data_IF_628942606384
#
_entry.id   IF_628942606384
#
_cell.length_a   1.000
_cell.length_b   1.000
_cell.length_c   1.000
_cell.angle_alpha   90.00
_cell.angle_beta   90.00
_cell.angle_gamma   90.00
#
_symmetry.space_group_name_H-M   'P 1'
#
loop_
_entity.id
_entity.type
_entity.pdbx_description
1 polymer ?
#
# COMPACT_ATOMS: atom_id res chain seq x y z
N UNK A 1 4.40 21.02 -26.82
CA UNK A 1 4.89 19.96 -25.92
C UNK A 1 4.94 20.09 -24.63
N UNK A 2 4.99 19.17 -23.32
CA UNK A 2 5.37 19.60 -22.52
C UNK A 2 7.09 19.41 -22.12
N UNK A 3 7.37 19.83 -21.82
CA UNK A 3 9.05 19.82 -21.31
C UNK A 3 8.92 18.50 -21.20
N UNK A 4 9.83 17.45 -21.19
CA UNK A 4 10.25 16.27 -20.60
C UNK A 4 10.68 16.06 -19.16
N UNK A 5 9.44 15.35 -18.53
CA UNK A 5 9.25 15.36 -17.16
C UNK A 5 9.59 13.75 -17.00
N UNK A 6 10.35 13.60 -16.25
CA UNK A 6 10.19 11.98 -15.48
C UNK A 6 9.66 11.96 -13.96
N UNK A 7 9.17 10.77 -13.58
CA UNK A 7 8.62 10.72 -12.89
C UNK A 7 9.16 9.52 -12.59
N UNK A 8 9.57 9.30 -10.88
CA UNK A 8 10.39 8.16 -10.20
C UNK A 8 9.87 7.60 -9.08
N UNK A 9 9.42 5.84 -9.04
CA UNK A 9 8.96 5.26 -8.24
C UNK A 9 9.91 4.63 -7.67
N UNK A 10 10.30 5.25 -6.10
CA UNK A 10 11.56 4.49 -5.35
C UNK A 10 10.58 3.38 -4.66
N UNK A 11 12.08 2.31 -4.59
CA UNK A 11 11.74 1.35 -3.74
C UNK A 11 11.34 1.39 -2.48
N UNK A 12 10.58 0.40 -1.86
CA UNK A 12 10.06 1.11 -0.65
C UNK A 12 11.44 0.51 0.38
N UNK A 13 10.98 0.99 1.44
CA UNK A 13 11.96 1.38 2.62
C UNK A 13 12.71 -0.61 3.20
N UNK A 14 13.03 -0.75 2.72
CA UNK A 14 14.31 -2.10 3.38
C UNK A 14 13.68 -2.60 4.87
N UNK A 15 13.53 -1.40 6.10
CA UNK A 15 13.36 -1.74 7.06
C UNK A 15 11.76 -2.32 7.49
N UNK A 16 11.01 -1.86 6.49
CA UNK A 16 9.86 -2.33 6.20
C UNK A 16 9.04 -3.57 5.75
N UNK A 17 9.72 -4.22 6.06
CA UNK A 17 9.71 -6.23 5.68
C UNK A 17 7.98 -6.23 5.47
N UNK A 18 7.08 -5.64 5.65
CA UNK A 18 5.93 -6.06 5.36
C UNK A 18 4.82 -4.92 4.39
N UNK A 19 5.58 -4.06 4.21
CA UNK A 19 5.60 -2.75 2.71
C UNK A 19 5.28 -3.18 1.26
N UNK A 20 4.30 -3.74 0.99
CA UNK A 20 3.98 -4.14 -0.55
C UNK A 20 3.42 -3.53 -1.48
N UNK A 21 2.78 -1.91 -0.86
CA UNK A 21 2.19 -1.24 -1.50
C UNK A 21 2.84 -0.71 -2.46
N UNK A 22 2.61 0.29 -3.26
CA UNK A 22 3.35 0.83 -4.53
C UNK A 22 2.71 2.26 -4.50
N UNK A 23 3.52 3.26 -4.70
CA UNK A 23 2.38 4.70 -5.32
C UNK A 23 1.41 4.97 -6.52
N UNK A 24 2.19 4.00 -7.27
CA UNK A 24 1.78 3.77 -8.65
C UNK A 24 1.50 2.34 -9.06
N UNK A 25 0.36 1.99 -9.33
CA UNK A 25 0.35 0.38 -10.28
C UNK A 25 0.60 0.58 -11.81
N UNK A 26 0.93 -0.36 -12.37
CA UNK A 26 1.79 -0.27 -13.58
C UNK A 26 0.31 0.11 -14.28
N UNK A 27 -0.58 -0.43 -14.18
CA UNK A 27 -2.13 0.29 -15.23
C UNK A 27 -1.99 2.16 -14.94
N UNK A 28 -1.75 2.36 -13.83
CA UNK A 28 -1.48 3.82 -14.03
C UNK A 28 -0.49 4.33 -14.66
N UNK A 29 0.49 3.94 -14.27
CA UNK A 29 1.69 4.15 -15.21
C UNK A 29 1.30 4.25 -16.61
N UNK A 30 0.99 3.05 -17.18
CA UNK A 30 0.28 2.97 -18.74
C UNK A 30 -0.57 3.66 -19.10
N UNK A 31 -1.29 4.21 -18.39
CA UNK A 31 -2.06 6.24 -18.62
C UNK A 31 -1.19 6.95 -18.50
N UNK A 32 -0.58 7.17 -17.40
CA UNK A 32 0.06 8.74 -17.39
C UNK A 32 0.94 8.90 -18.48
N UNK A 33 1.76 7.45 -18.91
CA UNK A 33 2.70 7.69 -20.57
C UNK A 33 1.76 7.49 -21.86
N UNK A 34 0.27 7.69 -21.75
CA UNK A 34 -0.44 7.52 -22.88
C UNK A 34 -0.60 9.61 -22.76
N UNK A 35 -1.38 9.57 -21.75
CA UNK A 35 -2.01 10.64 -21.79
C UNK A 35 -1.04 12.10 -21.88
N UNK A 36 0.59 12.22 -21.41
CA UNK A 36 1.31 12.80 -21.44
C UNK A 36 2.29 13.00 -22.35
N UNK A 37 2.39 13.21 -23.48
CA UNK A 37 3.74 12.82 -24.12
C UNK A 37 4.75 13.74 -23.81
N UNK A 38 6.10 12.94 -24.36
CA UNK A 38 7.93 13.09 -23.38
C UNK A 38 7.36 12.93 -21.74
N UNK A 39 6.89 12.46 -21.05
CA UNK A 39 6.69 11.85 -19.85
C UNK A 39 7.59 10.37 -19.91
N UNK A 40 8.11 10.35 -18.51
CA UNK A 40 9.10 9.09 -18.25
C UNK A 40 9.16 8.56 -17.38
N UNK A 41 8.87 7.32 -16.51
CA UNK A 41 8.57 7.09 -15.46
C UNK A 41 9.79 6.21 -16.03
N UNK A 42 10.33 6.36 -14.45
CA UNK A 42 11.75 5.73 -13.53
C UNK A 42 11.28 4.67 -12.67
N UNK A 43 11.51 3.15 -12.46
CA UNK A 43 11.38 2.37 -11.36
C UNK A 43 12.35 1.57 -10.63
N UNK A 44 12.83 2.07 -9.52
CA UNK A 44 13.48 1.44 -8.87
C UNK A 44 13.53 -0.22 -8.50
N UNK A 45 14.33 -1.06 -8.73
CA UNK A 45 14.27 -2.53 -8.44
C UNK A 45 13.85 -2.76 -7.16
N UNK A 46 12.87 -3.32 -6.72
CA UNK A 46 12.03 -3.87 -5.48
C UNK A 46 11.38 -5.47 -5.52
N UNK A 47 11.79 -6.72 -5.13
CA UNK A 47 11.20 -7.74 -4.94
C UNK A 47 10.30 -8.12 -4.22
N UNK A 48 9.80 -6.68 -3.15
CA UNK A 48 9.01 -6.78 -2.10
C UNK A 48 7.42 -6.26 -3.05
N UNK A 49 7.62 -5.40 -3.58
CA UNK A 49 6.32 -4.99 -3.87
C UNK A 49 5.31 -5.71 -4.50
N UNK A 50 3.56 -5.63 -4.66
CA UNK A 50 2.76 -6.23 -5.03
C UNK A 50 2.76 -6.59 -6.52
N UNK A 51 3.38 -5.56 -7.45
CA UNK A 51 3.95 -5.94 -8.71
C UNK A 51 4.99 -6.08 -9.12
N UNK A 52 5.72 -7.04 -9.98
CA UNK A 52 7.13 -7.37 -10.33
C UNK A 52 7.02 -6.28 -11.05
N UNK A 53 8.81 -6.22 -11.42
CA UNK A 53 9.59 -5.32 -12.36
C UNK A 53 8.77 -5.62 -13.82
N UNK A 54 8.76 -6.47 -13.81
CA UNK A 54 7.96 -7.06 -15.36
C UNK A 54 6.82 -6.30 -15.91
N UNK A 55 6.03 -6.34 -14.54
CA UNK A 55 4.82 -5.64 -14.98
C UNK A 55 4.79 -4.07 -15.04
N UNK A 56 5.96 -3.51 -14.53
CA UNK A 56 6.43 -2.62 -15.03
C UNK A 56 6.90 -1.88 -16.16
N UNK A 57 7.55 -2.76 -16.64
CA UNK A 57 8.37 -2.59 -17.93
C UNK A 57 6.90 -2.92 -19.07
N UNK A 58 6.50 -3.75 -18.92
CA UNK A 58 5.10 -3.71 -20.09
C UNK A 58 4.22 -2.71 -20.07
N UNK A 59 4.16 -1.85 -18.42
CA UNK A 59 3.64 -0.83 -18.49
C UNK A 59 4.09 0.34 -19.40
N UNK A 60 5.50 0.32 -19.46
CA UNK A 60 6.49 1.06 -20.37
C UNK A 60 7.70 2.08 -19.50
N UNK A 61 7.08 1.47 -18.35
CA UNK A 61 8.32 2.83 -17.06
C UNK A 61 9.33 1.64 -17.41
N UNK A 62 10.87 2.33 -17.10
CA UNK A 62 12.10 2.20 -17.40
C UNK A 62 13.09 1.72 -15.81
N UNK A 63 13.40 0.98 -15.55
CA UNK A 63 14.09 0.53 -14.23
C UNK A 63 15.20 1.50 -14.25
N UNK A 64 15.76 1.99 -12.90
CA UNK A 64 16.74 2.71 -12.74
C UNK A 64 17.28 2.72 -11.57
N UNK A 65 18.58 2.65 -10.93
CA UNK A 65 18.66 1.94 -9.71
C UNK A 65 18.65 3.41 -8.45
N UNK A 66 18.72 4.64 -8.83
CA UNK A 66 18.98 5.81 -7.99
C UNK A 66 17.98 6.91 -8.62
N UNK A 67 17.14 6.73 -9.08
CA UNK A 67 16.35 7.39 -9.53
C UNK A 67 17.12 9.34 -9.74
N UNK A 68 18.15 9.31 -9.47
CA UNK A 68 18.89 10.43 -10.26
C UNK A 68 17.78 11.72 -11.30
N UNK A 69 17.84 11.35 -12.53
CA UNK A 69 17.35 11.78 -13.28
C UNK A 69 15.76 12.12 -13.00
N UNK A 70 14.86 11.51 -11.66
CA UNK A 70 13.76 12.24 -11.66
C UNK A 70 13.38 13.85 -11.34
N UNK A 71 12.37 14.52 -12.04
CA UNK A 71 11.90 15.77 -11.25
C UNK A 71 10.88 15.27 -10.38
N UNK A 72 10.38 14.15 -9.98
CA UNK A 72 9.19 14.04 -8.95
C UNK A 72 9.35 12.64 -8.63
N UNK A 73 9.89 12.29 -7.26
CA UNK A 73 10.19 10.70 -6.56
C UNK A 73 8.69 10.68 -5.75
N UNK A 74 8.53 9.51 -6.10
CA UNK A 74 7.03 8.90 -5.42
C UNK A 74 7.80 7.42 -4.60
N UNK A 75 7.34 8.01 -3.10
CA UNK A 75 6.83 6.64 -2.08
C UNK A 75 5.73 6.20 -1.35
N UNK A 76 5.51 5.03 -0.99
CA UNK A 76 4.58 5.46 0.21
C UNK A 76 4.75 5.70 1.22
N UNK A 77 5.83 5.75 1.64
CA UNK A 77 6.53 5.83 3.41
C UNK A 77 7.45 6.74 2.95
N UNK A 78 8.12 7.69 4.00
CA UNK A 78 9.01 8.25 4.08
C UNK A 78 10.30 8.15 3.66
N UNK A 79 10.90 9.00 3.05
CA UNK A 79 12.37 8.57 2.10
C UNK A 79 13.36 8.40 3.26
N UNK A 80 14.17 7.36 3.40
CA UNK A 80 15.57 7.31 4.27
C UNK A 80 16.22 8.76 4.21
N UNK A 81 16.90 9.63 4.74
CA UNK A 81 17.38 10.47 4.88
C UNK A 81 18.49 10.38 3.86
N UNK A 82 19.66 9.77 3.92
CA UNK A 82 20.95 8.92 3.24
C UNK A 82 19.76 8.91 1.46
N UNK A 83 19.16 8.68 1.58
CA UNK A 83 18.70 8.01 -0.01
C UNK A 83 18.36 9.27 -0.46
N UNK A 84 17.49 10.44 0.72
CA UNK A 84 17.34 11.83 0.38
C UNK A 84 18.20 12.50 -0.17
N UNK A 85 19.39 12.55 0.51
CA UNK A 85 20.73 13.48 0.38
C UNK A 85 21.90 13.12 -0.95
N UNK A 86 21.75 11.82 -1.17
CA UNK A 86 22.13 11.44 -2.71
C UNK A 86 21.82 12.33 -3.88
N UNK A 87 20.24 12.29 -3.77
CA UNK A 87 19.55 12.54 -4.86
C UNK A 87 19.89 14.46 -4.97
N UNK A 88 20.36 14.67 -6.58
CA UNK A 88 20.71 16.30 -7.02
C UNK A 88 19.35 16.95 -7.01
N UNK A 89 19.16 18.12 -6.62
CA UNK A 89 17.88 19.30 -6.83
C UNK A 89 18.72 20.60 -6.85
N UNK A 90 18.55 21.35 -7.50
CA UNK A 90 17.45 21.26 -8.74
C UNK A 90 18.29 20.30 -9.82
N UNK A 91 17.42 19.99 -10.82
CA UNK A 91 17.88 19.27 -11.94
C UNK A 91 17.52 20.30 -13.40
N UNK A 92 18.31 19.47 -14.39
CA UNK A 92 18.07 20.37 -15.29
C UNK A 92 16.68 20.21 -16.00
N UNK A 93 16.25 21.06 -16.49
CA UNK A 93 14.84 21.02 -17.17
C UNK A 93 14.83 22.49 -18.70
N UNK A 94 15.65 21.92 -19.62
CA UNK A 94 15.79 22.81 -20.85
C UNK A 94 16.97 23.98 -20.24
N UNK A 95 16.77 25.19 -20.66
CA UNK A 95 17.39 26.23 -20.15
C UNK A 95 17.81 26.71 -18.46
N UNK A 96 16.46 26.33 -17.99
CA UNK A 96 16.14 26.67 -16.41
C UNK A 96 16.07 25.25 -15.50
N UNK A 97 16.38 25.41 -14.15
CA UNK A 97 16.80 24.43 -13.25
C UNK A 97 15.33 24.46 -12.74
N UNK A 98 14.85 22.86 -12.15
CA UNK A 98 13.71 22.76 -11.59
C UNK A 98 13.88 22.11 -9.84
N UNK A 99 13.35 22.43 -9.12
CA UNK A 99 13.38 21.84 -8.03
C UNK A 99 12.82 20.75 -8.05
N UNK A 100 13.51 19.41 -7.38
CA UNK A 100 12.84 17.76 -7.10
C UNK A 100 11.43 18.37 -6.04
N UNK A 101 10.89 17.13 -6.96
CA UNK A 101 9.47 17.17 -5.72
C UNK A 101 9.37 15.36 -4.96
N UNK A 102 9.08 15.77 -3.81
CA UNK A 102 8.79 14.39 -3.19
C UNK A 102 7.23 14.36 -2.81
N UNK A 103 6.58 13.66 -3.06
CA UNK A 103 5.51 12.75 -2.46
C UNK A 103 5.67 11.43 -2.18
N UNK A 104 5.23 11.78 -0.45
CA UNK A 104 5.14 10.62 0.56
C UNK A 104 3.68 10.93 1.57
N UNK A 105 3.61 9.56 2.15
CA UNK A 105 3.24 10.40 3.38
C UNK A 105 4.55 10.08 4.61
N UNK A 106 5.06 11.51 4.71
CA UNK A 106 6.06 12.06 5.46
C UNK A 106 5.84 11.89 6.72
N UNK A 107 4.82 11.90 7.47
CA UNK A 107 4.41 11.74 8.73
C UNK A 107 5.25 12.94 9.67
N UNK A 108 5.60 14.24 8.85
CA UNK A 108 5.95 15.37 9.80
C UNK A 108 4.66 16.25 10.17
N UNK A 109 3.49 16.97 9.29
CA UNK A 109 2.98 17.59 9.75
C UNK A 109 2.22 18.14 11.03
N UNK A 110 2.18 16.68 11.65
CA UNK A 110 1.80 16.59 13.23
C UNK A 110 2.54 16.69 13.91
N UNK A 111 4.03 17.18 13.62
CA UNK A 111 4.81 16.96 14.95
C UNK A 111 5.51 15.43 14.99
N UNK A 112 5.63 14.99 14.95
CA UNK A 112 6.13 13.47 15.01
C UNK A 112 7.79 13.52 15.32
N UNK A 113 8.12 13.42 16.19
CA UNK A 113 9.56 13.59 16.73
C UNK A 113 10.61 13.30 15.61
N UNK A 114 10.06 11.62 15.81
CA UNK A 114 11.23 10.75 14.56
C UNK A 114 11.13 11.06 12.76
N UNK A 115 10.75 11.85 12.61
CA UNK A 115 10.51 12.37 11.09
C UNK A 115 10.65 13.85 11.15
N UNK A 116 11.11 14.38 12.47
CA UNK A 116 11.68 16.06 12.30
C UNK A 116 12.93 16.52 11.56
N UNK A 117 13.99 15.34 11.48
CA UNK A 117 14.86 15.42 11.02
C UNK A 117 14.60 15.18 9.65
N UNK A 118 14.03 14.56 8.58
CA UNK A 118 13.14 14.04 7.36
C UNK A 118 12.44 15.64 7.01
N UNK A 119 12.19 16.59 8.06
CA UNK A 119 11.87 17.68 8.00
C UNK A 119 12.48 18.81 7.31
N UNK A 120 13.41 18.70 8.17
CA UNK A 120 14.68 19.48 7.77
C UNK A 120 15.27 19.51 6.96
N UNK A 121 15.06 18.32 5.98
CA UNK A 121 15.58 18.60 5.29
C UNK A 121 15.32 18.99 4.01
N UNK A 122 13.47 19.17 4.02
CA UNK A 122 12.82 19.96 3.14
C UNK A 122 12.50 21.68 3.63
N UNK A 123 13.47 22.03 4.86
CA UNK A 123 12.71 23.28 5.26
C UNK A 123 13.90 23.82 5.71
N UNK A 124 15.25 23.39 6.21
CA UNK A 124 16.41 24.41 6.93
C UNK A 124 17.02 23.88 6.71
N UNK A 125 17.90 22.78 5.33
CA UNK A 125 19.10 22.32 5.32
C UNK A 125 20.44 23.63 4.73
N UNK A 126 20.67 23.33 5.68
CA UNK A 126 22.09 24.24 6.07
C UNK A 126 23.35 24.13 5.10
N UNK A 127 23.99 24.84 4.80
CA UNK A 127 25.15 24.89 3.01
C UNK A 127 24.62 24.84 1.69
N UNK A 128 22.96 24.61 1.44
CA UNK A 128 22.66 25.25 0.18
C UNK A 128 22.93 26.39 0.12
N UNK A 129 24.01 26.56 -0.69
CA UNK A 129 23.87 28.17 -0.97
C UNK A 129 22.84 28.80 -2.27
N UNK A 130 22.74 29.67 -2.53
CA UNK A 130 21.75 30.38 -3.24
C UNK A 130 21.64 30.29 -4.45
N UNK A 131 22.40 29.01 -5.11
CA UNK A 131 22.59 28.42 -6.49
C UNK A 131 21.66 27.26 -6.50
N UNK A 132 20.94 26.79 -5.23
CA UNK A 132 20.52 25.66 -4.70
C UNK A 132 19.10 25.31 -4.43
N UNK A 133 18.01 25.11 -5.83
CA UNK A 133 16.99 25.15 -5.00
C UNK A 133 16.47 23.98 -4.28
N UNK A 134 15.67 24.31 -3.21
CA UNK A 134 15.30 23.42 -2.32
C UNK A 134 14.27 22.11 -2.99
N UNK A 135 14.39 21.44 -2.48
CA UNK A 135 13.35 20.31 -2.89
C UNK A 135 12.10 20.19 -2.26
N UNK A 136 10.98 20.28 -2.76
CA UNK A 136 9.53 20.37 -2.23
C UNK A 136 9.22 18.70 -1.83
N UNK A 137 8.31 18.84 -0.71
CA UNK A 137 7.68 17.83 -0.13
C UNK A 137 6.35 18.42 -0.58
N UNK A 138 5.55 17.01 -0.98
CA UNK A 138 3.80 17.14 -0.73
C UNK A 138 3.52 16.22 -0.22
N UNK A 139 2.70 16.22 1.43
CA UNK A 139 2.40 15.31 1.89
C UNK A 139 1.13 14.76 1.46
N UNK A 140 1.00 13.39 0.87
CA UNK A 140 -0.16 12.57 0.63
C UNK A 140 -1.38 12.65 1.48
N UNK A 141 -0.90 12.70 2.91
CA UNK A 141 -1.84 13.03 3.69
C UNK A 141 -2.61 14.29 3.64
N UNK A 142 -2.06 15.16 3.10
CA UNK A 142 -2.54 16.70 3.18
C UNK A 142 -3.52 17.04 1.84
N UNK A 143 -3.33 16.14 0.70
CA UNK A 143 -3.87 16.51 -0.51
C UNK A 143 -5.34 16.37 -0.02
N UNK A 144 -6.32 17.46 -0.77
CA UNK A 144 -7.50 17.37 -0.39
C UNK A 144 -8.38 18.06 -1.88
N UNK A 145 -9.82 17.76 -2.29
CA UNK A 145 -10.39 18.07 -3.09
C UNK A 145 -11.20 19.84 -2.82
N UNK A 146 -11.73 20.20 -3.65
CA UNK A 146 -12.11 21.56 -3.40
C UNK A 146 -13.09 21.44 -2.36
N UNK A 147 -13.39 20.38 -2.21
CA UNK A 147 -14.56 20.33 -0.55
C UNK A 147 -13.60 20.40 0.25
N UNK A 148 -12.59 20.18 0.41
CA UNK A 148 -12.02 19.91 1.48
C UNK A 148 -11.82 18.08 1.98
N UNK A 149 -12.17 17.23 1.42
CA UNK A 149 -12.36 15.71 1.77
C UNK A 149 -10.45 15.43 1.07
N UNK A 150 -9.81 14.66 2.07
CA UNK A 150 -9.07 13.78 1.52
C UNK A 150 -8.76 13.55 0.36
N UNK A 151 -8.16 13.40 -0.43
CA UNK A 151 -8.21 12.58 -1.96
C UNK A 151 -7.04 11.51 -1.70
N UNK A 152 -6.16 11.54 -1.00
CA UNK A 152 -5.36 10.32 -0.93
C UNK A 152 -5.72 9.54 0.34
N UNK A 153 -5.91 8.22 0.27
CA UNK A 153 -6.11 7.59 1.80
C UNK A 153 -6.50 5.79 1.43
N UNK A 154 -6.65 4.90 2.64
CA UNK A 154 -6.34 3.48 2.62
C UNK A 154 -7.71 2.84 3.60
N UNK A 155 -8.17 4.09 3.62
CA UNK A 155 -9.07 3.76 4.62
C UNK A 155 -10.61 2.78 4.38
N UNK A 156 -10.64 2.62 3.25
CA UNK A 156 -11.81 1.47 3.10
C UNK A 156 -11.21 0.05 2.84
N UNK A 157 -9.90 -0.12 2.14
CA UNK A 157 -9.24 -1.21 2.52
C UNK A 157 -8.71 -1.49 3.76
N UNK A 158 -8.52 -0.38 4.34
CA UNK A 158 -8.20 -0.76 6.18
C UNK A 158 -9.63 -1.51 6.47
N UNK A 159 -10.92 -0.74 6.56
CA UNK A 159 -12.24 -1.04 6.94
C UNK A 159 -12.05 -2.99 6.50
N UNK A 160 -12.27 -3.18 5.12
CA UNK A 160 -11.61 -4.43 4.97
C UNK A 160 -11.49 -5.22 5.55
N UNK A 161 -9.80 -4.98 5.30
CA UNK A 161 -8.62 -6.05 5.82
C UNK A 161 -8.76 -6.14 7.80
N UNK A 162 -9.49 -5.48 8.19
CA UNK A 162 -9.37 -5.27 9.43
C UNK A 162 -10.67 -6.08 9.89
N UNK A 163 -12.14 -5.62 9.09
CA UNK A 163 -13.01 -6.92 9.78
C UNK A 163 -12.99 -8.12 9.41
N UNK A 164 -12.07 -8.74 8.34
CA UNK A 164 -11.63 -9.89 7.81
C UNK A 164 -11.09 -10.78 9.04
N UNK A 165 -9.90 -10.07 9.54
CA UNK A 165 -8.35 -10.04 10.52
C UNK A 165 -9.63 -10.26 11.99
N UNK A 166 -10.33 -9.37 12.04
CA UNK A 166 -11.43 -9.62 13.48
C UNK A 166 -12.14 -10.93 13.24
N UNK A 167 -12.50 -11.34 12.24
CA UNK A 167 -12.91 -12.52 12.26
C UNK A 167 -12.69 -13.86 12.43
N UNK A 168 -10.93 -13.51 11.61
CA UNK A 168 -10.11 -14.68 12.06
C UNK A 168 -9.46 -14.94 13.39
N UNK A 169 -9.62 -13.49 14.01
CA UNK A 169 -9.13 -13.42 15.57
C UNK A 169 -10.28 -14.08 16.40
N UNK A 170 -11.54 -13.97 15.74
CA UNK A 170 -12.84 -13.78 16.93
C UNK A 170 -12.58 -16.12 16.74
N UNK A 171 -12.62 -16.46 15.52
CA UNK A 171 -12.06 -17.96 15.51
C UNK A 171 -11.49 -18.60 16.23
N UNK A 172 -9.95 -17.55 16.42
CA UNK A 172 -8.90 -18.08 17.45
C UNK A 172 -9.29 -18.39 18.70
N UNK A 173 -9.70 -16.79 19.28
CA UNK A 173 -10.73 -16.88 20.45
C UNK A 173 -11.30 -18.09 20.71
N UNK A 174 -12.37 -18.15 20.46
CA UNK A 174 -12.95 -19.50 20.74
C UNK A 174 -12.59 -20.55 20.77
N UNK A 175 -11.86 -21.14 20.05
CA UNK A 175 -10.86 -21.99 19.73
C UNK A 175 -9.92 -22.35 20.78
N UNK A 176 -9.15 -21.18 21.76
CA UNK A 176 -8.72 -21.64 22.80
C UNK A 176 -9.48 -21.45 23.81
N UNK A 177 -10.92 -21.30 23.80
CA UNK A 177 -12.69 -21.79 24.82
C UNK A 177 -12.83 -23.14 24.25
N UNK A 178 -12.13 -23.34 23.57
CA UNK A 178 -12.85 -25.12 23.34
C UNK A 178 -14.07 -24.98 22.56
N UNK A 179 -14.38 -23.81 21.65
CA UNK A 179 -15.73 -23.89 21.05
C UNK A 179 -15.47 -23.79 19.65
N UNK A 180 -15.92 -25.04 18.68
CA UNK A 180 -15.49 -24.91 17.25
C UNK A 180 -16.46 -23.97 17.04
N UNK A 181 -16.24 -22.61 16.34
CA UNK A 181 -17.36 -21.93 15.31
C UNK A 181 -17.35 -21.79 13.69
N UNK A 182 -18.36 -21.35 13.06
CA UNK A 182 -18.07 -20.91 11.38
C UNK A 182 -17.04 -20.20 11.35
N UNK A 183 -16.38 -19.66 12.49
CA UNK A 183 -15.12 -18.80 11.90
C UNK A 183 -13.62 -19.59 11.89
N UNK A 184 -13.81 -20.67 12.20
CA UNK A 184 -12.34 -21.21 12.05
C UNK A 184 -12.34 -22.27 10.53
N UNK A 185 -13.22 -22.30 10.15
CA UNK A 185 -13.71 -22.68 8.60
C UNK A 185 -12.45 -23.72 8.14
N UNK A 186 -12.83 -25.05 8.65
CA UNK A 186 -12.84 -26.29 8.00
C UNK A 186 -13.08 -26.62 6.83
N UNK A 187 -12.86 -27.27 5.57
CA UNK A 187 -14.09 -27.62 4.79
C UNK A 187 -15.52 -28.13 5.15
N UNK A 188 -16.21 -27.70 4.42
CA UNK A 188 -17.65 -28.36 4.87
C UNK A 188 -17.37 -29.89 5.14
N UNK A 189 -18.38 -30.74 5.81
CA UNK A 189 -18.19 -32.07 5.50
C UNK A 189 -18.79 -33.17 4.30
N UNK A 190 -19.28 -32.26 3.30
CA UNK A 190 -19.56 -32.65 2.13
C UNK A 190 -18.90 -33.35 1.10
N UNK A 191 -17.58 -33.52 1.41
CA UNK A 191 -16.31 -33.94 0.35
C UNK A 191 -16.40 -35.54 0.97
N UNK A 192 -17.06 -36.51 0.68
CA UNK A 192 -16.47 -38.03 0.99
C UNK A 192 -15.75 -38.63 1.09
N UNK A 193 -14.71 -37.68 0.21
CA UNK A 193 -13.64 -38.77 -0.64
C UNK A 193 -12.48 -37.59 -0.89
N UNK A 194 -11.45 -37.69 0.16
CA UNK A 194 -9.77 -38.01 -0.07
C UNK A 194 -9.47 -37.29 1.40
N UNK A 195 -8.88 -38.15 1.68
CA UNK A 195 -8.02 -38.57 3.68
C UNK A 195 -6.72 -38.38 2.80
N UNK A 196 -6.24 -37.44 1.98
CA UNK A 196 -5.02 -37.45 1.97
C UNK A 196 -5.01 -36.18 1.19
N UNK A 197 -4.27 -35.27 1.60
CA UNK A 197 -2.91 -34.33 0.93
C UNK A 197 -3.94 -32.67 1.24
N UNK A 198 -4.93 -32.48 2.07
CA UNK A 198 -5.93 -30.94 2.10
C UNK A 198 -5.07 -29.83 3.13
N UNK A 199 -4.45 -29.69 3.06
CA UNK A 199 -3.48 -28.82 4.35
C UNK A 199 -5.51 -28.43 5.66
N UNK A 200 -5.33 -29.23 6.66
CA UNK A 200 -6.08 -29.14 7.70
C UNK A 200 -6.21 -27.59 8.06
N UNK A 201 -6.19 -26.49 7.61
CA UNK A 201 -5.70 -25.42 8.52
C UNK A 201 -6.38 -23.93 7.88
N UNK A 202 -7.86 -23.95 7.30
CA UNK A 202 -8.13 -22.80 6.38
C UNK A 202 -9.25 -22.08 6.93
N UNK A 203 -8.75 -21.46 8.00
CA UNK A 203 -9.44 -20.24 9.17
C UNK A 203 -9.98 -19.55 8.19
N UNK A 204 -10.82 -18.62 8.96
CA UNK A 204 -11.44 -17.37 8.36
C UNK A 204 -10.98 -16.96 6.87
N UNK A 205 -11.48 -16.67 5.84
CA UNK A 205 -10.46 -16.33 4.70
C UNK A 205 -9.81 -15.22 5.37
N UNK A 206 -8.54 -15.18 4.68
CA UNK A 206 -7.65 -13.75 5.30
C UNK A 206 -7.41 -13.12 4.01
N UNK A 207 -7.23 -11.82 4.40
CA UNK A 207 -7.43 -10.34 3.20
C UNK A 207 -5.63 -10.91 1.51
N UNK A 208 -4.85 -11.31 2.72
CA UNK A 208 -3.42 -12.20 1.55
C UNK A 208 -3.32 -13.23 0.87
N UNK A 209 -4.68 -14.30 1.32
CA UNK A 209 -5.11 -15.38 0.49
C UNK A 209 -5.61 -15.74 -0.35
N UNK A 210 -6.52 -13.91 -0.80
CA UNK A 210 -7.35 -13.78 -1.89
C UNK A 210 -6.35 -12.99 -2.94
N UNK A 211 -6.77 -13.33 -4.36
CA UNK A 211 -6.84 -12.27 -5.56
C UNK A 211 -7.39 -11.45 -5.71
N UNK A 212 -7.86 -11.27 -5.14
CA UNK A 212 -9.44 -9.98 -5.44
C UNK A 212 -10.49 -9.94 -4.19
N UNK A 213 -11.00 -8.51 -3.98
CA UNK A 213 -11.86 -8.60 -3.03
C UNK A 213 -13.71 -9.37 -3.45
N UNK A 214 -13.73 -9.95 -4.71
CA UNK A 214 -15.03 -10.69 -4.83
C UNK A 214 -14.59 -11.84 -4.53
N UNK A 215 -13.64 -12.61 -5.09
CA UNK A 215 -12.95 -13.81 -4.02
C UNK A 215 -13.16 -14.12 -2.74
N UNK A 216 -12.65 -12.61 -1.84
CA UNK A 216 -12.33 -13.24 -0.43
C UNK A 216 -13.96 -13.29 -0.06
N UNK A 217 -14.95 -11.70 -0.55
CA UNK A 217 -16.32 -11.95 -0.41
C UNK A 217 -16.74 -13.46 -0.63
N UNK A 218 -16.62 -13.86 -2.08
CA UNK A 218 -17.80 -15.28 -1.94
C UNK A 218 -16.97 -16.42 -1.23
N UNK A 219 -15.96 -16.19 -0.36
CA UNK A 219 -15.22 -17.33 0.25
C UNK A 219 -15.89 -17.07 1.38
N UNK A 220 -15.90 -15.71 1.76
CA UNK A 220 -16.65 -15.21 2.97
C UNK A 220 -17.99 -16.03 3.28
N UNK A 221 -18.72 -15.91 2.08
CA UNK A 221 -20.02 -15.97 2.15
C UNK A 221 -20.48 -17.47 2.32
N UNK A 222 -19.84 -18.68 1.37
CA UNK A 222 -19.65 -19.89 1.53
C UNK A 222 -18.97 -20.77 2.71
N UNK A 223 -18.00 -20.12 3.12
CA UNK A 223 -17.83 -21.15 4.29
C UNK A 223 -18.39 -20.47 5.57
N UNK A 224 -18.22 -18.86 5.97
CA UNK A 224 -18.90 -18.57 6.85
C UNK A 224 -20.54 -18.23 7.45
N UNK A 225 -20.75 -17.29 5.79
CA UNK A 225 -22.23 -17.28 6.10
C UNK A 225 -23.25 -18.28 6.15
N UNK A 226 -23.18 -19.35 4.82
CA UNK A 226 -23.58 -20.11 4.29
C UNK A 226 -23.81 -21.36 6.12
N UNK A 227 -22.79 -21.54 6.38
CA UNK A 227 -22.68 -22.04 7.63
C UNK A 227 -23.53 -21.58 8.77
N UNK A 228 -23.34 -20.33 9.31
CA UNK A 228 -24.17 -19.65 9.97
C UNK A 228 -25.50 -19.53 9.95
N UNK A 229 -26.05 -19.55 8.81
CA UNK A 229 -27.43 -19.44 8.33
C UNK A 229 -28.12 -21.06 8.08
N UNK A 230 -27.50 -22.35 8.16
CA UNK A 230 -27.59 -23.61 8.23
C UNK A 230 -27.58 -24.18 9.74
N UNK A 231 -26.30 -23.74 10.01
CA UNK A 231 -26.27 -24.68 11.49
C UNK A 231 -26.25 -23.56 12.61
N UNK A 232 -26.01 -22.39 12.60
CA UNK A 232 -26.46 -21.29 13.70
C UNK A 232 -24.87 -21.01 13.97
N UNK A 233 -24.79 -20.70 15.76
CA UNK A 233 -23.81 -20.20 16.44
C UNK A 233 -23.31 -21.80 17.45
N UNK A 234 -22.51 -21.75 18.06
CA UNK A 234 -22.70 -22.98 19.21
C UNK A 234 -23.39 -22.04 20.57
N UNK A 235 -24.55 -22.75 20.91
CA UNK A 235 -25.26 -22.18 21.91
C UNK A 235 -24.78 -21.81 23.44
N UNK A 236 -23.52 -22.16 23.07
CA UNK A 236 -22.73 -21.53 24.52
C UNK A 236 -21.70 -20.54 24.41
N UNK A 237 -21.95 -20.15 23.03
CA UNK A 237 -21.43 -18.88 22.92
C UNK A 237 -22.53 -17.47 23.50
N UNK A 238 -23.74 -17.97 23.17
CA UNK A 238 -25.00 -17.22 23.45
C UNK A 238 -24.85 -16.13 21.99
N UNK A 239 -25.54 -14.66 21.94
CA UNK A 239 -25.45 -14.03 20.78
C UNK A 239 -24.26 -13.65 20.69
N UNK A 240 -23.62 -13.24 19.32
CA UNK A 240 -22.22 -13.02 19.16
C UNK A 240 -22.89 -11.27 18.21
N UNK A 241 -21.99 -10.74 19.12
CA UNK A 241 -22.66 -9.07 18.48
C UNK A 241 -21.19 -8.43 17.50
N UNK A 242 -21.58 -8.21 16.59
CA UNK A 242 -20.87 -7.30 15.54
C UNK A 242 -20.75 -5.91 16.29
N UNK A 243 -19.52 -4.98 16.36
CA UNK A 243 -19.95 -3.68 16.32
C UNK A 243 -19.33 -3.18 15.23
N UNK A 244 -20.27 -1.97 14.16
CA UNK A 244 -19.59 -1.83 12.96
C UNK A 244 -19.59 -0.06 13.22
N UNK A 245 -17.79 0.29 12.95
CA UNK A 245 -17.93 1.93 13.49
C UNK A 245 -17.12 2.34 12.23
N UNK A 246 -17.66 3.42 11.71
CA UNK A 246 -17.49 3.78 10.77
C UNK A 246 -17.26 5.52 11.23
#
# INVERSE_FOLDING_TARGET
MLRALTIGIRREDPLRIWERRCPLSPHAVHALLQEFDGLRVLVQPCERRIWTMDEFLQAGALPHPTLAPAHIVLGIKETPIPELTHLVSPLPHGPTSVPRTHMMFSHTHKGQSYNMALLDNFVSRPGLTEQFLKPRLIDYELLKDREGKRTVGFGWFAGVAGALESLAALAHAHLELGIATPFLASLSPADPILFTHVPRSQSTPRPHTHPSLPSLLSSLHTLVGDRIAHEGTPRVLGPIVIGVTG
#
